data_IF_627766625963
#
_entry.id   IF_627766625963
#
_cell.length_a   1.000
_cell.length_b   1.000
_cell.length_c   1.000
_cell.angle_alpha   90.00
_cell.angle_beta   90.00
_cell.angle_gamma   90.00
#
_symmetry.space_group_name_H-M   'P 1'
#
loop_
_entity.id
_entity.type
_entity.pdbx_description
1 polymer ?
#
# COMPACT_ATOMS: atom_id res chain seq x y z
N UNK A 1 14.26 -22.90 -34.03
CA UNK A 1 13.24 -21.88 -34.40
C UNK A 1 12.93 -21.30 -32.63
N UNK A 2 12.75 -20.42 -31.99
CA UNK A 2 12.36 -20.00 -30.76
C UNK A 2 10.70 -19.78 -31.19
N UNK A 3 9.82 -20.34 -30.21
CA UNK A 3 8.62 -20.34 -30.05
C UNK A 3 7.96 -19.18 -29.47
N UNK A 4 7.09 -18.47 -30.59
CA UNK A 4 6.76 -16.81 -30.18
C UNK A 4 6.35 -16.53 -28.99
N UNK A 5 6.51 -15.07 -28.16
CA UNK A 5 5.79 -15.11 -27.02
C UNK A 5 4.41 -15.00 -27.03
N UNK A 6 3.91 -16.21 -25.96
CA UNK A 6 2.28 -16.02 -25.51
C UNK A 6 1.55 -15.76 -24.36
N UNK A 7 2.35 -15.08 -23.78
CA UNK A 7 2.11 -14.57 -22.51
C UNK A 7 2.78 -13.26 -21.64
N UNK A 8 1.90 -12.50 -21.03
CA UNK A 8 2.23 -11.64 -20.12
C UNK A 8 1.44 -11.62 -19.33
N UNK A 9 2.43 -11.19 -17.85
CA UNK A 9 1.51 -11.04 -16.67
C UNK A 9 2.37 -9.82 -16.13
N UNK A 10 1.83 -8.62 -16.03
CA UNK A 10 1.80 -7.31 -15.28
C UNK A 10 1.33 -7.60 -14.05
N UNK A 11 2.16 -6.62 -12.96
CA UNK A 11 1.68 -6.33 -11.80
C UNK A 11 1.03 -5.22 -11.49
N UNK A 12 0.57 -4.68 -10.78
CA UNK A 12 -0.73 -3.60 -10.86
C UNK A 12 0.02 -2.12 -10.30
N UNK A 13 -0.16 -2.15 -8.75
CA UNK A 13 0.62 -1.37 -8.33
C UNK A 13 1.88 -0.98 -8.54
N UNK A 14 2.16 0.45 -9.43
CA UNK A 14 3.80 0.89 -9.56
C UNK A 14 4.07 0.03 -10.99
N UNK A 15 3.19 -0.67 -11.57
CA UNK A 15 3.64 -1.33 -12.98
C UNK A 15 2.33 -0.64 -13.93
N UNK A 16 1.23 -1.01 -13.53
CA UNK A 16 0.06 -0.71 -14.40
C UNK A 16 -0.71 0.78 -13.83
N UNK A 17 -0.89 0.71 -12.32
CA UNK A 17 -1.68 1.99 -12.02
C UNK A 17 0.01 2.77 -11.12
N UNK A 18 -0.68 4.04 -11.29
CA UNK A 18 -0.25 5.48 -10.40
C UNK A 18 -0.67 5.07 -9.05
N UNK A 19 -0.85 3.93 -8.19
CA UNK A 19 -1.29 3.81 -6.47
C UNK A 19 -0.58 4.52 -5.41
N UNK A 20 0.77 5.32 -5.83
CA UNK A 20 1.80 5.49 -4.83
C UNK A 20 1.02 6.91 -3.98
N UNK A 21 0.36 7.69 -4.08
CA UNK A 21 -0.16 8.37 -3.60
C UNK A 21 -1.73 7.77 -2.81
N UNK A 22 -1.96 6.99 -2.82
CA UNK A 22 -3.28 6.03 -2.63
C UNK A 22 -2.75 5.41 -1.18
N UNK A 23 -1.71 4.29 -1.46
CA UNK A 23 -1.05 3.90 -0.86
C UNK A 23 -0.60 4.48 0.30
N UNK A 24 0.19 5.72 0.23
CA UNK A 24 1.06 6.42 1.04
C UNK A 24 -0.10 7.47 2.21
N UNK A 25 -1.30 7.93 0.97
CA UNK A 25 -2.60 8.37 2.24
C UNK A 25 -3.18 7.19 2.86
N UNK A 26 -3.24 6.16 2.68
CA UNK A 26 -4.04 5.20 3.29
C UNK A 26 -3.17 4.87 4.62
N UNK A 27 -1.73 4.58 4.50
CA UNK A 27 -1.05 4.35 5.45
C UNK A 27 -0.88 5.54 6.47
N UNK A 28 -0.55 6.66 6.19
CA UNK A 28 -0.57 7.76 6.89
C UNK A 28 -1.61 8.08 8.04
N UNK A 29 -3.07 7.91 7.11
CA UNK A 29 -4.41 7.71 7.89
C UNK A 29 -4.16 7.03 8.97
N UNK A 30 -3.43 5.36 8.60
CA UNK A 30 -3.76 4.28 9.15
C UNK A 30 -2.77 4.48 10.73
N UNK A 31 -1.34 4.94 10.40
CA UNK A 31 -0.68 5.34 11.28
C UNK A 31 -1.32 6.58 12.38
N UNK A 32 -1.72 7.47 11.98
CA UNK A 32 -2.30 8.48 12.55
C UNK A 32 -3.57 7.68 13.73
N UNK A 33 -4.24 7.33 13.31
CA UNK A 33 -5.56 6.36 13.94
C UNK A 33 -5.01 5.56 14.93
N UNK A 34 -3.64 5.55 15.13
CA UNK A 34 -3.07 4.39 16.52
C UNK A 34 -1.96 5.74 16.79
N UNK A 35 -1.42 6.80 16.85
CA UNK A 35 -0.94 7.51 17.14
C UNK A 35 0.67 7.15 17.14
N UNK A 36 0.77 6.45 15.84
CA UNK A 36 1.90 5.97 15.50
C UNK A 36 2.80 7.24 14.11
N UNK A 37 4.20 7.29 14.11
CA UNK A 37 4.60 8.13 13.51
C UNK A 37 4.63 7.93 11.95
N UNK A 38 4.47 9.30 11.24
CA UNK A 38 4.19 8.74 10.08
C UNK A 38 5.91 8.66 9.19
N UNK A 39 6.31 7.70 8.41
CA UNK A 39 7.61 7.30 7.95
C UNK A 39 7.82 8.23 6.44
N UNK A 40 8.84 8.15 5.77
CA UNK A 40 8.96 9.19 4.85
C UNK A 40 7.93 8.04 3.74
N UNK A 41 7.87 8.54 2.84
CA UNK A 41 7.24 8.36 1.42
C UNK A 41 7.96 6.75 0.76
N UNK A 42 9.07 6.82 0.57
CA UNK A 42 10.15 5.99 -0.06
C UNK A 42 10.03 4.64 0.64
N UNK A 43 9.76 4.79 2.48
CA UNK A 43 9.65 3.80 3.39
C UNK A 43 8.72 2.97 3.15
N UNK A 44 7.56 3.92 2.73
CA UNK A 44 5.67 3.48 2.60
C UNK A 44 5.72 2.53 1.44
N UNK A 45 6.53 2.74 0.28
CA UNK A 45 6.47 2.48 -1.04
C UNK A 45 7.71 1.33 -1.11
N UNK A 46 8.65 1.16 -0.11
CA UNK A 46 9.28 -0.28 -0.79
C UNK A 46 8.98 -1.50 0.06
N UNK A 47 7.67 -1.45 0.40
CA UNK A 47 7.02 -2.62 0.91
C UNK A 47 6.10 -3.03 -0.27
N UNK A 48 5.53 -2.33 -1.38
CA UNK A 48 4.62 -3.03 -2.57
C UNK A 48 4.92 -3.77 -3.23
N UNK A 49 4.17 -4.57 -2.95
CA UNK A 49 4.34 -6.10 -3.47
C UNK A 49 4.23 -7.38 -2.34
N UNK A 50 4.48 -6.92 -1.22
CA UNK A 50 3.94 -7.51 -0.10
C UNK A 50 2.29 -7.70 -0.20
N UNK A 51 2.62 -8.85 1.11
CA UNK A 51 1.35 -8.98 1.71
C UNK A 51 0.81 -8.29 2.72
N UNK A 52 0.10 -7.30 3.40
CA UNK A 52 -0.09 -5.99 3.93
C UNK A 52 0.31 -6.27 5.51
N UNK A 53 0.23 -7.65 5.47
CA UNK A 53 0.39 -7.56 7.01
C UNK A 53 2.26 -8.06 7.06
N UNK A 54 2.95 -8.37 6.04
CA UNK A 54 4.15 -8.34 6.11
C UNK A 54 4.66 -6.88 5.79
N UNK A 55 4.23 -6.26 5.22
CA UNK A 55 3.79 -4.92 4.74
C UNK A 55 4.48 -4.05 6.45
N UNK A 56 3.09 -3.81 6.71
CA UNK A 56 3.19 -3.59 8.11
C UNK A 56 4.18 -3.97 9.67
N UNK A 57 4.50 -5.48 9.08
CA UNK A 57 5.53 -5.63 10.38
C UNK A 57 6.69 -5.29 9.67
N UNK A 58 7.26 -5.41 8.30
CA UNK A 58 8.11 -4.48 8.09
C UNK A 58 8.35 -3.71 7.84
N UNK A 59 7.40 -2.26 7.82
CA UNK A 59 7.53 -0.89 8.23
C UNK A 59 7.89 -0.91 9.77
N UNK A 60 6.86 -1.14 10.89
CA UNK A 60 7.09 -1.13 12.59
C UNK A 60 7.44 -2.16 12.94
N UNK A 61 8.52 -2.83 12.80
CA UNK A 61 9.10 -3.74 13.18
C UNK A 61 8.97 -4.01 15.20
N UNK A 62 9.03 -2.92 15.69
CA UNK A 62 8.85 -2.74 16.89
C UNK A 62 7.78 -2.42 17.86
N UNK A 63 6.45 -2.09 16.66
CA UNK A 63 5.22 -2.38 17.20
C UNK A 63 4.65 -3.25 17.55
N UNK A 64 3.66 -3.31 18.73
CA UNK A 64 3.38 -4.61 19.52
C UNK A 64 1.89 -5.47 17.85
N UNK A 65 1.91 -6.63 17.61
CA UNK A 65 1.25 -7.47 17.05
C UNK A 65 -0.01 -6.82 17.03
N UNK A 66 -0.69 -7.01 18.31
CA UNK A 66 -1.75 -6.42 18.54
C UNK A 66 -2.21 -4.85 17.63
N UNK A 67 -1.28 -4.14 18.19
CA UNK A 67 -1.34 -2.74 17.24
C UNK A 67 -1.28 -2.77 15.60
N UNK A 68 0.08 -3.85 15.44
CA UNK A 68 -0.08 -3.86 13.95
C UNK A 68 -1.35 -4.36 13.44
N UNK A 69 -2.39 -5.11 13.61
CA UNK A 69 -3.83 -5.94 13.39
C UNK A 69 -4.40 -4.81 13.54
N UNK A 70 -4.41 -3.84 14.44
CA UNK A 70 -5.24 -2.78 13.72
C UNK A 70 -5.05 -1.80 13.12
N UNK A 71 -3.55 -1.42 12.93
CA UNK A 71 -3.07 -0.66 11.93
C UNK A 71 -3.70 -1.21 10.51
N UNK A 72 -3.39 -2.82 10.25
CA UNK A 72 -3.82 -3.27 9.15
C UNK A 72 -5.55 -3.20 8.80
N UNK A 73 -6.51 -3.36 10.07
CA UNK A 73 -7.62 -2.85 9.37
C UNK A 73 -7.80 -1.58 9.02
N UNK A 74 -7.17 -0.43 9.64
CA UNK A 74 -7.75 0.69 9.35
C UNK A 74 -7.10 1.24 8.15
N UNK A 75 -5.82 0.62 7.88
CA UNK A 75 -5.17 0.53 6.47
C UNK A 75 -6.51 0.58 5.43
N UNK A 76 -6.86 -0.98 5.51
CA UNK A 76 -7.94 -1.03 4.78
C UNK A 76 -9.36 -0.19 4.43
N UNK A 77 -9.65 0.13 5.45
CA UNK A 77 -10.38 1.29 5.74
C UNK A 77 -10.60 2.55 5.06
N UNK A 78 -9.32 2.93 5.42
CA UNK A 78 -8.78 4.36 4.70
C UNK A 78 -8.29 3.89 3.37
N UNK A 79 -7.75 3.02 2.82
CA UNK A 79 -7.71 2.97 1.41
C UNK A 79 -9.60 2.68 0.92
N UNK A 80 -9.80 2.11 1.29
CA UNK A 80 -11.27 1.75 0.38
C UNK A 80 -12.25 3.36 0.15
N UNK A 81 -12.17 3.88 1.58
CA UNK A 81 -12.60 5.49 1.64
C UNK A 81 -11.77 6.43 0.80
N UNK A 82 -10.84 6.26 0.88
CA UNK A 82 -10.20 7.80 -0.21
C UNK A 82 -10.26 6.95 -1.48
N UNK A 83 -10.67 5.63 -1.78
CA UNK A 83 -10.67 5.06 -3.32
C UNK A 83 -11.95 5.81 -3.76
N UNK A 84 -13.13 5.73 -2.97
CA UNK A 84 -14.53 6.48 -2.97
C UNK A 84 -14.55 7.55 -3.44
N UNK A 85 -13.55 8.18 -2.91
CA UNK A 85 -13.70 9.47 -2.96
C UNK A 85 -13.10 10.15 -4.66
N UNK A 86 -14.04 10.77 -5.65
CA UNK A 86 -14.05 11.16 -6.82
C UNK A 86 -13.01 12.22 -7.08
N UNK A 87 -12.31 12.55 -5.97
CA UNK A 87 -10.98 13.82 -6.09
C UNK A 87 -9.79 12.78 -6.56
N UNK A 88 -9.13 11.87 -5.79
CA UNK A 88 -8.58 10.93 -6.32
C UNK A 88 -8.57 10.01 -7.07
N UNK A 89 -7.40 10.58 -8.06
CA UNK A 89 -7.46 9.73 -9.76
C UNK A 89 -5.94 8.87 -9.57
N UNK A 90 -5.85 7.61 -9.90
CA UNK A 90 -5.27 6.46 -10.15
C UNK A 90 -5.49 6.44 -11.60
N UNK A 91 -4.34 7.15 -12.24
CA UNK A 91 -4.10 6.91 -13.66
C UNK A 91 -3.33 5.83 -14.19
N UNK A 92 -3.36 5.12 -14.91
CA UNK A 92 -2.52 4.54 -15.81
C UNK A 92 -1.23 5.13 -15.98
N UNK A 93 -0.30 4.37 -16.05
CA UNK A 93 0.99 4.60 -16.95
C UNK A 93 0.98 4.63 -18.44
#
# INVERSE_FOLDING_TARGET
MTSPLRLVVFDCDGTLIDSQHMIVAAMNHAFDAHGLENLPREKVLSIVGLSLDEAIETLVPHVDLAIRRRVTESYKGAFHELRARKDLAEPLF
#
